data_IF_602791670520
#
_entry.id   IF_602791670520
#
_cell.length_a   1.000
_cell.length_b   1.000
_cell.length_c   1.000
_cell.angle_alpha   90.00
_cell.angle_beta   90.00
_cell.angle_gamma   90.00
#
_symmetry.space_group_name_H-M   'P 1'
#
loop_
_entity.id
_entity.type
_entity.pdbx_description
1 polymer ?
#
# COMPACT_ATOMS: atom_id res chain seq x y z
N UNK A 1 -24.38 -11.97 17.85
CA UNK A 1 -23.50 -10.99 17.95
C UNK A 1 -23.27 -10.07 16.94
N UNK A 2 -22.50 -9.17 16.92
CA UNK A 2 -22.44 -8.21 15.67
C UNK A 2 -20.32 -8.85 15.14
N UNK A 3 -20.28 -9.95 14.27
CA UNK A 3 -18.98 -10.56 13.30
C UNK A 3 -18.07 -8.70 13.86
N UNK A 4 -17.02 -8.96 13.94
CA UNK A 4 -16.04 -8.19 13.76
C UNK A 4 -15.63 -7.68 12.24
N UNK A 5 -15.46 -6.78 12.02
CA UNK A 5 -14.65 -6.10 10.57
C UNK A 5 -13.26 -5.58 10.73
N UNK A 6 -12.64 -6.66 9.47
CA UNK A 6 -11.01 -6.89 9.97
C UNK A 6 -10.98 -6.52 8.20
N UNK A 7 -9.89 -5.53 8.43
CA UNK A 7 -9.25 -5.28 7.05
C UNK A 7 -7.88 -6.44 6.92
N UNK A 8 -7.98 -6.80 5.54
CA UNK A 8 -6.26 -7.34 5.42
C UNK A 8 -5.05 -6.67 5.44
N UNK A 9 -5.17 -5.26 5.28
CA UNK A 9 -3.65 -4.56 5.95
C UNK A 9 -3.90 -4.26 7.48
N UNK A 10 -4.64 -4.59 8.01
CA UNK A 10 -4.38 -4.93 9.44
C UNK A 10 -3.89 -6.27 10.26
N UNK A 11 -4.79 -7.46 9.71
CA UNK A 11 -4.15 -8.50 9.84
C UNK A 11 -2.41 -8.67 8.99
N UNK A 12 -2.32 -7.81 8.24
CA UNK A 12 -0.97 -8.07 7.69
C UNK A 12 0.18 -7.39 8.15
N UNK A 13 -0.23 -6.10 8.97
CA UNK A 13 0.25 -5.81 10.03
C UNK A 13 0.53 -6.48 11.38
N UNK A 14 -0.04 -7.32 12.03
CA UNK A 14 -0.48 -8.21 13.10
C UNK A 14 0.58 -9.56 12.42
N UNK A 15 0.70 -9.84 11.52
CA UNK A 15 1.58 -11.21 10.76
C UNK A 15 2.79 -10.28 10.83
N UNK A 16 2.67 -9.77 10.12
CA UNK A 16 4.65 -8.79 10.64
C UNK A 16 5.16 -9.01 12.25
N UNK A 17 4.11 -8.60 12.84
CA UNK A 17 4.10 -8.25 14.17
C UNK A 17 5.01 -9.55 14.93
N UNK A 18 4.00 -10.71 14.55
CA UNK A 18 4.26 -11.66 15.17
C UNK A 18 5.63 -12.76 14.56
N UNK A 19 5.80 -12.29 13.12
CA UNK A 19 7.08 -12.90 12.60
C UNK A 19 8.01 -12.23 12.80
N UNK A 20 8.30 -11.01 13.67
CA UNK A 20 9.44 -10.21 13.87
C UNK A 20 10.65 -11.31 14.22
N UNK A 21 12.07 -11.67 13.88
CA UNK A 21 12.95 -12.06 14.56
C UNK A 21 14.36 -11.23 14.41
N UNK A 22 15.47 -11.68 14.80
CA UNK A 22 16.80 -11.76 14.28
C UNK A 22 17.10 -11.56 12.72
N UNK A 23 16.17 -12.60 12.02
CA UNK A 23 16.58 -12.57 10.66
C UNK A 23 15.63 -12.03 10.04
N UNK A 24 13.98 -11.78 9.90
CA UNK A 24 13.01 -10.90 9.86
C UNK A 24 12.19 -9.67 10.84
N UNK A 25 13.35 -8.33 10.49
CA UNK A 25 13.06 -7.21 10.82
C UNK A 25 12.00 -6.29 9.82
N UNK A 26 10.69 -6.22 10.04
CA UNK A 26 9.81 -5.83 9.39
C UNK A 26 9.29 -3.78 10.32
N UNK A 27 10.26 -3.69 11.11
CA UNK A 27 10.46 -2.72 11.78
C UNK A 27 8.84 -2.24 12.34
N UNK A 28 8.00 -3.39 12.70
CA UNK A 28 6.53 -2.73 13.29
C UNK A 28 6.90 -2.85 14.67
N UNK A 29 6.22 -1.90 15.32
CA UNK A 29 5.44 -2.28 16.88
C UNK A 29 4.61 -2.49 17.16
N UNK A 30 4.20 -3.47 18.22
CA UNK A 30 2.86 -3.62 18.62
C UNK A 30 1.84 -2.79 19.04
N UNK A 31 2.34 -1.43 19.06
CA UNK A 31 1.63 0.07 19.20
C UNK A 31 1.11 0.17 17.86
N UNK A 32 2.05 0.16 16.66
CA UNK A 32 1.40 -0.30 15.48
C UNK A 32 0.30 -0.26 14.76
N UNK A 33 0.21 -1.45 15.50
CA UNK A 33 -0.82 -2.91 15.05
C UNK A 33 -1.79 -1.92 15.87
N UNK A 34 -1.84 -1.88 17.00
CA UNK A 34 -2.82 -1.02 18.26
C UNK A 34 -3.63 0.08 17.23
N UNK A 35 -2.58 0.78 16.65
CA UNK A 35 -3.37 2.55 16.17
C UNK A 35 -3.86 1.98 14.99
N UNK A 36 -3.54 1.04 14.31
CA UNK A 36 -4.04 0.35 13.01
C UNK A 36 -5.78 0.11 13.23
N UNK A 37 -5.50 -0.54 14.48
CA UNK A 37 -7.20 -1.17 14.62
C UNK A 37 -7.75 0.46 15.44
N UNK A 38 -7.10 0.90 16.03
CA UNK A 38 -7.81 2.51 16.75
C UNK A 38 -7.90 3.33 15.89
N UNK A 39 -7.74 3.19 14.72
CA UNK A 39 -8.32 4.54 13.84
C UNK A 39 -7.02 5.64 14.06
N UNK A 40 -6.08 5.64 14.76
CA UNK A 40 -5.42 6.74 14.58
C UNK A 40 -4.22 7.07 13.91
N UNK A 41 -4.10 6.45 12.99
CA UNK A 41 -3.36 6.41 11.82
C UNK A 41 -3.20 7.60 10.71
N UNK A 42 -2.69 8.86 10.79
CA UNK A 42 -2.09 9.83 9.59
C UNK A 42 -1.47 9.63 8.81
N UNK A 43 -1.50 9.20 7.60
CA UNK A 43 -0.84 8.94 6.55
C UNK A 43 1.25 9.63 7.09
N UNK A 44 1.93 9.10 5.87
CA UNK A 44 2.89 10.03 6.03
C UNK A 44 3.83 10.34 4.78
N UNK A 45 4.50 10.96 4.14
CA UNK A 45 5.00 11.13 3.11
C UNK A 45 4.80 9.93 1.80
N UNK A 46 5.24 8.80 2.80
CA UNK A 46 5.54 7.45 1.81
C UNK A 46 4.14 6.91 1.42
N UNK A 47 3.06 6.97 2.00
CA UNK A 47 1.50 6.33 1.90
C UNK A 47 0.84 7.49 1.04
N UNK A 48 1.55 9.30 1.08
CA UNK A 48 0.77 10.16 0.31
C UNK A 48 1.24 10.19 -1.33
N UNK A 49 2.45 10.06 -1.30
CA UNK A 49 3.16 9.78 -2.48
C UNK A 49 2.84 8.52 -3.67
N UNK A 50 2.07 7.58 -2.46
CA UNK A 50 1.26 6.19 -3.05
C UNK A 50 0.15 6.38 -3.42
N UNK A 51 -1.08 7.43 -2.86
CA UNK A 51 -1.59 7.75 -2.97
C UNK A 51 -2.08 8.81 -4.14
N UNK A 52 -1.51 9.72 -4.60
CA UNK A 52 -1.31 10.25 -5.90
C UNK A 52 -0.29 9.82 -6.81
N UNK A 53 0.19 8.40 -6.76
CA UNK A 53 0.64 7.84 -8.36
C UNK A 53 -0.58 6.82 -8.53
N UNK A 54 -1.03 6.03 -7.43
CA UNK A 54 -2.72 5.49 -7.14
C UNK A 54 -3.21 6.45 -7.98
N UNK A 55 -3.82 7.56 -7.92
CA UNK A 55 -4.79 8.41 -8.31
C UNK A 55 -4.95 8.72 -9.87
N UNK A 56 -3.49 8.60 -10.10
CA UNK A 56 -3.35 8.90 -11.85
C UNK A 56 -3.37 7.41 -12.56
N UNK A 57 -3.22 6.29 -11.92
CA UNK A 57 -3.08 5.46 -12.65
C UNK A 57 -4.43 4.84 -12.52
N UNK A 58 -5.75 5.49 -11.48
CA UNK A 58 -7.11 4.53 -11.80
C UNK A 58 -7.80 5.75 -11.84
N UNK A 59 -7.33 7.26 -11.92
CA UNK A 59 -8.37 8.43 -13.04
C UNK A 59 -7.99 8.45 -14.36
N UNK A 60 -6.65 8.40 -14.64
CA UNK A 60 -5.95 8.38 -15.63
C UNK A 60 -5.78 10.06 -16.23
N UNK A 61 -7.03 10.88 -15.73
CA UNK A 61 -6.64 12.17 -16.11
C UNK A 61 -7.23 12.95 -14.61
N UNK A 62 -6.16 12.70 -13.10
CA UNK A 62 -6.75 13.82 -12.02
C UNK A 62 -6.46 14.58 -11.80
N UNK A 63 -7.29 15.55 -11.23
CA UNK A 63 -7.10 16.97 -10.50
C UNK A 63 -5.98 16.98 -10.11
N UNK A 64 -4.99 18.30 -11.23
CA UNK A 64 -3.84 18.64 -10.31
C UNK A 64 -3.28 19.58 -11.02
N UNK A 65 -2.30 20.74 -10.21
CA UNK A 65 -2.29 21.74 -10.86
C UNK A 65 -0.88 21.61 -11.50
N UNK A 66 -0.16 22.24 -12.45
CA UNK A 66 0.82 22.82 -13.09
C UNK A 66 2.02 23.28 -12.11
N UNK A 67 2.86 22.67 -11.77
CA UNK A 67 4.19 23.33 -10.90
C UNK A 67 5.22 23.40 -12.11
N UNK A 68 5.53 24.67 -11.79
CA UNK A 68 7.03 24.74 -13.30
C UNK A 68 8.33 24.48 -12.27
N UNK A 69 9.35 24.88 -13.11
CA UNK A 69 10.72 23.69 -13.02
C UNK A 69 11.01 24.66 -11.42
N UNK A 70 12.29 24.74 -10.66
CA UNK A 70 12.42 25.23 -9.87
C UNK A 70 13.98 24.87 -9.04
N UNK A 71 13.76 25.55 -7.89
CA UNK A 71 14.98 25.12 -6.81
C UNK A 71 14.34 24.31 -5.56
N UNK A 72 15.08 23.17 -5.03
CA UNK A 72 15.07 22.40 -3.88
C UNK A 72 15.98 22.88 -3.06
N UNK A 73 15.99 23.48 -1.62
CA UNK A 73 16.82 23.52 -0.91
C UNK A 73 17.04 22.65 0.25
N UNK A 74 17.89 21.96 1.02
CA UNK A 74 18.02 20.73 1.46
C UNK A 74 19.08 20.90 2.59
N UNK A 75 19.71 20.90 3.66
CA UNK A 75 20.77 20.26 4.08
C UNK A 75 21.75 19.08 4.56
N UNK A 76 22.94 18.95 3.76
CA UNK A 76 23.66 17.96 3.28
C UNK A 76 24.78 17.97 4.38
N UNK A 77 25.01 16.97 5.32
CA UNK A 77 26.63 17.35 6.48
C UNK A 77 25.93 18.70 7.22
N UNK A 78 24.94 19.07 7.15
CA UNK A 78 24.61 21.00 8.23
C UNK A 78 25.33 21.89 7.65
N UNK A 79 25.44 21.46 6.13
CA UNK A 79 25.40 22.53 5.16
C UNK A 79 24.16 22.49 3.81
N UNK A 80 23.69 23.68 3.76
CA UNK A 80 22.52 24.07 3.01
C UNK A 80 23.37 23.96 1.63
N UNK A 81 22.31 22.90 0.75
CA UNK A 81 21.78 22.35 -0.81
C UNK A 81 21.36 22.90 -1.58
N UNK A 82 21.34 23.49 -2.93
CA UNK A 82 20.72 23.58 -3.93
C UNK A 82 20.79 22.41 -4.95
N UNK A 83 19.44 21.69 -5.32
CA UNK A 83 19.46 21.30 -6.58
C UNK A 83 18.53 22.56 -7.55
N UNK A 84 18.64 22.34 -9.02
CA UNK A 84 17.27 22.43 -9.23
C UNK A 84 16.77 20.77 -9.61
N UNK A 85 15.10 21.41 -9.35
CA UNK A 85 13.72 20.74 -9.87
C UNK A 85 13.32 20.78 -10.90
N UNK A 86 12.95 19.33 -11.74
CA UNK A 86 11.98 19.92 -13.11
C UNK A 86 10.52 20.20 -12.78
N UNK A 87 9.95 20.86 -13.95
CA UNK A 87 8.25 20.97 -13.90
C UNK A 87 7.72 19.60 -13.55
N UNK A 88 6.41 19.75 -13.07
CA UNK A 88 5.84 18.64 -12.51
C UNK A 88 3.80 18.89 -12.63
N UNK A 89 3.53 18.12 -11.82
CA UNK A 89 2.16 18.17 -11.58
C UNK A 89 1.75 18.09 -9.70
N UNK A 90 1.34 18.79 -9.16
CA UNK A 90 0.64 18.63 -7.72
C UNK A 90 -0.75 18.43 -7.52
N UNK A 91 -0.61 17.65 -6.70
CA UNK A 91 -2.04 16.68 -6.33
C UNK A 91 -1.90 16.90 -4.96
N UNK A 92 -3.68 17.13 -4.53
CA UNK A 92 -3.89 17.55 -3.03
C UNK A 92 -4.42 16.04 -2.54
N UNK A 93 -3.13 15.43 -1.78
CA UNK A 93 -3.86 13.77 -0.90
C UNK A 93 -4.03 14.70 0.41
N UNK A 94 -5.05 14.26 0.80
CA UNK A 94 -5.67 14.40 2.45
C UNK A 94 -5.45 15.76 2.84
N UNK A 95 -5.17 16.89 1.73
CA UNK A 95 -4.65 18.05 2.54
C UNK A 95 -3.26 18.37 2.38
N UNK A 96 -2.35 17.59 1.64
CA UNK A 96 -0.61 17.36 1.44
C UNK A 96 -1.01 17.77 -0.19
N UNK A 97 0.44 18.88 -0.06
CA UNK A 97 0.66 18.79 -1.59
C UNK A 97 1.91 17.92 -2.30
N UNK A 98 1.41 16.95 -3.03
CA UNK A 98 2.70 15.76 -3.47
C UNK A 98 2.50 16.56 -4.82
N UNK A 99 3.97 15.96 -4.99
CA UNK A 99 4.61 16.94 -6.17
C UNK A 99 4.93 15.58 -6.98
N UNK A 100 4.79 15.00 -8.41
CA UNK A 100 5.29 14.57 -9.20
C UNK A 100 5.79 15.38 -10.38
N UNK A 101 7.21 14.70 -11.44
CA UNK A 101 7.46 15.48 -12.21
C UNK A 101 6.78 14.89 -13.43
N UNK A 102 7.16 15.30 -14.51
CA UNK A 102 6.63 14.59 -15.58
C UNK A 102 6.97 13.38 -16.12
N UNK A 103 8.15 12.99 -16.25
CA UNK A 103 8.72 11.56 -16.28
C UNK A 103 7.54 10.80 -15.25
N UNK A 104 7.82 10.98 -14.17
CA UNK A 104 6.99 10.05 -13.04
C UNK A 104 5.47 10.02 -13.29
N UNK A 105 4.83 11.28 -13.76
CA UNK A 105 3.13 11.10 -14.57
C UNK A 105 3.45 10.04 -15.59
N UNK A 106 4.03 10.27 -16.55
CA UNK A 106 3.90 9.10 -17.79
C UNK A 106 3.82 8.02 -16.98
N UNK A 107 5.13 7.42 -16.36
CA UNK A 107 5.27 6.04 -15.65
C UNK A 107 3.77 5.57 -15.44
N UNK A 108 3.31 6.14 -14.54
CA UNK A 108 1.60 5.89 -14.16
C UNK A 108 0.69 5.44 -15.17
N UNK A 109 1.05 6.83 -16.30
CA UNK A 109 -0.18 6.39 -17.34
C UNK A 109 0.24 5.80 -18.36
N UNK A 110 1.53 5.17 -18.78
CA UNK A 110 2.13 4.00 -19.60
C UNK A 110 1.15 2.73 -18.86
N UNK A 111 1.74 2.54 -17.71
CA UNK A 111 0.73 1.62 -16.54
C UNK A 111 -0.16 1.14 -16.56
N UNK A 112 -1.27 2.48 -16.50
CA UNK A 112 -2.82 2.56 -16.86
C UNK A 112 -3.09 1.91 -18.28
N UNK A 113 -2.23 2.51 -19.38
CA UNK A 113 -2.42 2.11 -20.50
C UNK A 113 -2.04 0.61 -21.22
N UNK A 114 -1.34 0.27 -20.36
CA UNK A 114 -0.98 -1.59 -19.98
C UNK A 114 -2.06 -2.24 -20.01
N UNK A 115 -3.40 -1.96 -19.15
CA UNK A 115 -4.50 -2.06 -18.43
C UNK A 115 -5.56 -1.72 -19.04
N UNK A 116 -6.37 -1.17 -20.20
CA UNK A 116 -7.59 -0.44 -20.60
C UNK A 116 -8.24 -0.43 -19.87
N UNK A 117 -9.15 -1.81 -19.95
CA UNK A 117 -9.96 -2.27 -19.07
C UNK A 117 -10.37 -2.90 -17.74
N UNK A 118 -9.07 -2.66 -17.28
CA UNK A 118 -8.75 -3.13 -16.09
C UNK A 118 -10.05 -2.21 -14.69
N UNK A 119 -10.84 -2.89 -13.70
CA UNK A 119 -11.39 -2.50 -12.86
C UNK A 119 -10.47 -1.96 -11.87
N UNK A 120 -10.71 -0.47 -11.53
CA UNK A 120 -10.01 0.09 -10.43
C UNK A 120 -10.56 0.53 -8.89
N UNK A 121 -9.60 0.14 -8.06
CA UNK A 121 -10.39 0.07 -6.17
C UNK A 121 -12.00 -0.73 -6.13
N UNK A 122 -11.67 -1.55 -6.39
CA UNK A 122 -12.69 -2.61 -5.82
C UNK A 122 -12.84 -3.11 -4.82
N UNK A 123 -14.08 -3.21 -3.49
CA UNK A 123 -13.43 -3.60 -2.54
C UNK A 123 -14.35 -4.73 -2.34
N UNK A 124 -14.33 -5.35 -1.80
CA UNK A 124 -14.97 -6.63 -1.31
C UNK A 124 -15.49 -7.07 0.24
N UNK A 125 -15.76 -7.53 0.59
CA UNK A 125 -16.30 -8.25 2.33
C UNK A 125 -16.43 -9.52 2.28
N UNK A 126 -16.08 -10.46 3.06
CA UNK A 126 -16.19 -11.66 3.05
C UNK A 126 -16.20 -12.63 4.20
N UNK A 127 -17.58 -13.13 4.81
CA UNK A 127 -17.58 -13.63 6.27
C UNK A 127 -16.80 -14.96 5.97
N UNK A 128 -15.49 -14.93 7.03
CA UNK A 128 -15.13 -15.87 7.58
C UNK A 128 -15.40 -16.62 8.79
N UNK A 129 -16.71 -16.64 9.10
CA UNK A 129 -17.07 -17.43 9.94
C UNK A 129 -16.90 -16.39 11.16
N UNK A 130 -15.82 -16.08 12.13
CA UNK A 130 -16.03 -15.32 13.46
C UNK A 130 -15.68 -13.86 13.24
N UNK A 131 -15.52 -13.41 11.40
CA UNK A 131 -15.07 -12.35 11.82
C UNK A 131 -15.48 -12.16 10.09
N UNK A 132 -16.06 -10.81 9.91
CA UNK A 132 -16.08 -10.17 8.18
C UNK A 132 -14.63 -9.54 7.81
N UNK A 133 -14.06 -10.31 6.84
CA UNK A 133 -12.90 -9.50 6.34
C UNK A 133 -13.14 -8.60 5.06
N UNK A 134 -12.33 -7.93 5.13
CA UNK A 134 -12.58 -6.54 4.00
C UNK A 134 -10.72 -6.54 3.59
N UNK A 135 -11.45 -6.46 1.56
CA UNK A 135 -9.63 -6.10 0.80
C UNK A 135 -10.22 -4.89 -0.04
N UNK A 136 -9.62 -4.22 -0.73
CA UNK A 136 -9.69 -3.14 -1.90
C UNK A 136 -8.65 -3.54 -2.89
N UNK A 137 -8.87 -4.01 -3.90
CA UNK A 137 -7.98 -4.63 -5.06
C UNK A 137 -7.59 -3.33 -5.67
N UNK A 138 -6.56 -2.60 -5.93
CA UNK A 138 -6.43 -1.69 -6.69
C UNK A 138 -6.63 -1.60 -8.19
N UNK A 139 -6.50 -3.12 -8.44
CA UNK A 139 -6.73 -3.28 -9.70
C UNK A 139 -6.86 -4.66 -10.30
N UNK A 140 -8.37 -5.12 -10.92
CA UNK A 140 -8.91 -6.29 -11.04
C UNK A 140 -8.75 -6.05 -12.72
N UNK A 141 -7.60 -7.01 -13.08
CA UNK A 141 -7.23 -7.28 -15.21
C UNK A 141 -7.69 -8.61 -15.08
N UNK A 142 -8.86 -8.82 -16.01
CA UNK A 142 -9.51 -9.57 -16.64
C UNK A 142 -9.58 -10.80 -14.76
N UNK A 143 -9.00 -11.83 -14.84
CA UNK A 143 -8.98 -13.10 -13.58
C UNK A 143 -7.42 -12.83 -12.93
N UNK A 144 -6.96 -12.07 -13.00
CA UNK A 144 -6.03 -11.22 -12.16
C UNK A 144 -6.38 -10.18 -11.35
N UNK A 145 -5.53 -10.54 -10.26
CA UNK A 145 -5.64 -9.21 -9.24
C UNK A 145 -4.39 -8.03 -9.50
N UNK A 146 -4.27 -7.33 -9.42
CA UNK A 146 -2.73 -6.62 -9.17
C UNK A 146 -2.81 -5.54 -8.04
N UNK A 147 -1.87 -5.25 -7.19
CA UNK A 147 -1.40 -4.64 -6.53
C UNK A 147 -0.50 -3.93 -6.67
N UNK A 148 -0.48 -2.26 -6.59
CA UNK A 148 0.43 -1.36 -6.62
C UNK A 148 0.88 -1.29 -5.99
N UNK A 149 2.60 -0.66 -5.59
CA UNK A 149 3.32 -0.40 -4.25
C UNK A 149 4.64 0.63 -4.94
N UNK A 150 4.24 1.96 -4.44
CA UNK A 150 5.48 2.66 -4.25
C UNK A 150 6.06 2.44 -3.72
N UNK A 151 7.93 2.38 -3.72
CA UNK A 151 8.72 1.89 -2.74
C UNK A 151 10.43 2.92 -2.94
N UNK A 152 10.75 3.11 -1.72
CA UNK A 152 11.82 3.71 -1.62
C UNK A 152 12.98 3.57 -1.56
N UNK A 153 13.35 2.26 -1.26
CA UNK A 153 13.90 1.25 -1.44
C UNK A 153 14.39 0.08 -2.36
N UNK A 154 15.29 -0.80 -2.54
CA UNK A 154 15.21 -1.74 -2.70
C UNK A 154 14.36 -2.96 -2.34
N UNK A 155 13.46 -3.40 -3.10
CA UNK A 155 12.04 -4.06 -2.26
C UNK A 155 13.04 -5.65 -2.77
N UNK A 156 12.53 -6.38 -1.74
CA UNK A 156 12.88 -7.70 -1.19
C UNK A 156 11.94 -8.51 -1.57
N UNK A 157 11.67 -9.32 -2.34
CA UNK A 157 10.60 -10.39 -3.01
C UNK A 157 9.93 -10.99 -1.80
N UNK A 158 10.90 -11.71 -1.04
CA UNK A 158 10.37 -12.67 0.09
C UNK A 158 9.60 -11.77 0.76
N UNK A 159 9.32 -10.54 0.49
CA UNK A 159 8.90 -9.41 1.97
C UNK A 159 7.21 -9.42 0.91
N UNK A 160 6.94 -9.80 0.10
CA UNK A 160 5.76 -10.02 -0.56
C UNK A 160 5.00 -11.87 -0.79
N UNK A 161 6.18 -12.11 -1.07
CA UNK A 161 5.73 -13.70 -1.79
C UNK A 161 5.06 -14.46 -0.38
N UNK A 162 5.73 -13.63 1.18
CA UNK A 162 5.62 -14.40 2.27
C UNK A 162 4.27 -13.52 3.21
N UNK A 163 3.87 -12.24 2.50
CA UNK A 163 2.75 -11.62 2.94
C UNK A 163 1.30 -12.00 2.79
N UNK A 164 0.70 -12.27 4.07
CA UNK A 164 -0.88 -12.88 4.05
C UNK A 164 -1.44 -12.08 3.03
N UNK A 165 -1.46 -10.29 2.67
CA UNK A 165 -2.05 -9.90 1.69
C UNK A 165 -2.48 -10.50 0.85
N UNK A 166 -1.59 -10.88 -0.69
CA UNK A 166 -2.89 -11.68 -1.54
C UNK A 166 -3.14 -12.59 -1.37
N UNK A 167 -2.52 -13.43 -0.41
CA UNK A 167 -3.78 -15.21 -0.10
C UNK A 167 -4.94 -14.31 0.65
N UNK A 168 -5.18 -13.54 0.86
CA UNK A 168 -6.57 -12.95 1.81
C UNK A 168 -7.23 -12.42 0.60
N UNK A 169 -6.74 -11.88 -0.57
CA UNK A 169 -7.17 -11.00 -1.90
C UNK A 169 -7.21 -12.22 -2.27
N UNK A 170 -6.79 -13.45 -3.29
CA UNK A 170 -6.95 -15.01 -3.52
C UNK A 170 -8.76 -14.90 -3.33
N UNK A 171 -8.60 -14.91 -1.98
CA UNK A 171 -10.00 -16.09 -0.89
C UNK A 171 -11.07 -14.58 -0.82
N UNK A 172 -10.86 -13.53 -1.20
CA UNK A 172 -12.30 -12.53 -1.23
C UNK A 172 -12.55 -12.35 -2.50
N UNK A 173 -11.66 -12.24 -3.37
CA UNK A 173 -12.22 -12.30 -4.70
C UNK A 173 -12.48 -13.47 -5.72
N UNK A 174 -11.80 -14.27 -5.15
CA UNK A 174 -12.10 -15.67 -5.36
C UNK A 174 -11.21 -15.86 -6.91
N UNK A 175 -9.85 -15.61 -7.20
CA UNK A 175 -9.24 -15.57 -8.17
C UNK A 175 -8.11 -16.34 -7.85
N UNK A 176 -7.00 -16.78 -8.64
CA UNK A 176 -5.81 -17.75 -8.10
C UNK A 176 -4.88 -17.08 -8.91
N UNK A 177 -4.23 -15.50 -9.61
CA UNK A 177 -2.97 -14.83 -9.04
C UNK A 177 -3.38 -13.73 -9.29
N UNK A 178 -2.20 -13.13 -8.48
CA UNK A 178 -1.94 -12.03 -8.13
C UNK A 178 -0.88 -11.60 -8.13
N UNK A 179 -0.09 -10.54 -8.42
CA UNK A 179 0.41 -9.72 -8.98
C UNK A 179 0.85 -8.08 -7.64
N UNK A 180 2.22 -8.53 -7.50
CA UNK A 180 1.98 -6.86 -6.80
C UNK A 180 3.06 -6.10 -7.93
N UNK A 181 3.01 -4.91 -8.43
CA UNK A 181 3.67 -4.26 -9.64
C UNK A 181 4.26 -3.02 -8.69
N UNK A 182 5.35 -3.14 -8.41
CA UNK A 182 6.34 -2.69 -7.29
C UNK A 182 6.64 -1.21 -8.55
N UNK A 183 6.80 0.29 -7.79
CA UNK A 183 7.79 1.06 -8.36
C UNK A 183 8.56 1.85 -7.27
N UNK A 184 9.52 2.05 -7.68
CA UNK A 184 10.92 2.54 -7.24
C UNK A 184 11.35 3.76 -7.19
N UNK A 185 11.00 4.75 -6.51
CA UNK A 185 11.46 6.20 -6.56
C UNK A 185 13.22 5.79 -5.80
N UNK A 186 13.87 6.09 -6.77
CA UNK A 186 15.17 5.44 -6.31
C UNK A 186 16.04 7.08 -5.96
N UNK A 187 16.79 6.83 -4.24
CA UNK A 187 17.56 8.22 -4.12
C UNK A 187 16.44 8.69 -3.41
N UNK A 188 15.33 8.37 -3.59
CA UNK A 188 14.43 9.17 -2.12
C UNK A 188 14.99 9.25 -0.59
N UNK A 189 14.70 10.10 -0.15
CA UNK A 189 15.19 10.51 1.13
C UNK A 189 13.91 11.49 2.13
N UNK A 190 13.62 11.35 3.49
CA UNK A 190 12.38 11.77 3.09
C UNK A 190 12.75 13.16 3.72
N UNK A 191 14.15 13.12 4.45
CA UNK A 191 14.40 14.97 4.95
C UNK A 191 14.35 15.84 3.90
N UNK A 192 15.10 15.06 2.89
CA UNK A 192 15.30 16.58 1.93
C UNK A 192 13.91 16.21 0.99
N UNK A 193 13.57 15.04 0.39
CA UNK A 193 12.39 15.26 -0.73
C UNK A 193 10.63 15.73 0.18
N UNK A 194 10.56 14.67 1.07
CA UNK A 194 8.86 15.20 1.74
C UNK A 194 8.28 14.49 0.75
N UNK A 195 7.52 15.82 0.68
CA UNK A 195 6.07 15.48 -0.52
C UNK A 195 6.18 15.93 -2.41
N UNK A 196 7.47 16.13 -1.88
CA UNK A 196 8.12 16.49 -3.42
C UNK A 196 9.06 15.79 -4.14
N UNK A 197 8.83 14.69 -4.83
CA UNK A 197 9.72 13.70 -5.34
C UNK A 197 10.26 13.77 -6.98
N UNK A 198 9.85 15.20 -7.54
CA UNK A 198 10.44 15.45 -8.47
C UNK A 198 12.15 15.25 -8.53
N UNK A 199 12.53 15.04 -10.03
CA UNK A 199 13.75 15.05 -9.97
C UNK A 199 14.47 13.62 -9.87
N UNK A 200 13.52 12.50 -9.01
CA UNK A 200 13.80 11.08 -8.61
C UNK A 200 13.66 10.24 -9.73
N UNK A 201 14.56 9.04 -10.00
CA UNK A 201 14.22 8.36 -10.83
C UNK A 201 13.24 7.30 -10.40
N UNK A 202 12.04 7.13 -11.41
CA UNK A 202 11.06 6.04 -11.05
C UNK A 202 11.25 5.04 -11.92
N UNK A 203 11.36 4.02 -11.19
CA UNK A 203 11.59 2.43 -11.77
C UNK A 203 10.64 1.38 -11.33
N UNK A 204 9.92 0.56 -12.47
CA UNK A 204 9.00 -0.16 -12.34
C UNK A 204 9.88 -1.26 -12.73
N UNK A 205 9.75 -2.02 -11.14
CA UNK A 205 9.90 -3.79 -11.20
C UNK A 205 9.75 -4.75 -11.90
N UNK A 206 10.29 -5.30 -12.70
CA UNK A 206 9.95 -5.81 -14.15
C UNK A 206 10.84 -7.46 -14.15
N UNK A 207 10.26 -8.55 -13.99
CA UNK A 207 8.60 -8.57 -14.03
C UNK A 207 8.08 -8.64 -12.78
N UNK A 208 6.67 -7.97 -12.49
CA UNK A 208 6.17 -8.06 -11.33
C UNK A 208 6.46 -9.33 -10.47
N UNK A 209 6.23 -9.22 -9.22
CA UNK A 209 6.50 -10.48 -8.04
C UNK A 209 4.54 -11.03 -8.04
N UNK A 210 4.81 -12.51 -9.07
CA UNK A 210 3.13 -13.27 -9.00
C UNK A 210 3.15 -14.17 -7.72
N UNK A 211 2.05 -13.94 -7.37
CA UNK A 211 1.91 -15.41 -6.31
C UNK A 211 0.54 -16.05 -6.60
N UNK A 212 0.41 -17.07 -6.56
CA UNK A 212 -0.48 -18.38 -7.10
C UNK A 212 -1.12 -18.55 -5.71
N UNK A 213 -2.36 -19.17 -5.90
CA UNK A 213 -3.23 -19.70 -4.74
C UNK A 213 -2.61 -21.22 -5.10
N UNK A 214 -2.82 -22.03 -3.68
CA UNK A 214 -2.35 -22.80 -3.51
C UNK A 214 -3.06 -24.18 -2.34
N UNK A 215 -3.10 -25.09 -2.67
CA UNK A 215 -3.66 -26.12 -1.96
C UNK A 215 -3.78 -25.92 -0.42
N UNK A 216 -4.47 -25.51 0.50
CA UNK A 216 -4.42 -25.26 1.98
C UNK A 216 -4.36 -23.88 2.34
N UNK A 217 -3.83 -22.82 1.17
CA UNK A 217 -4.28 -21.18 1.59
C UNK A 217 -5.22 -20.55 2.26
N UNK A 218 -6.52 -21.30 2.18
CA UNK A 218 -7.84 -20.92 2.91
C UNK A 218 -7.66 -21.53 4.48
N UNK A 219 -7.31 -22.51 4.48
CA UNK A 219 -6.73 -22.96 6.18
C UNK A 219 -5.86 -22.01 6.95
N UNK A 220 -4.70 -21.22 5.72
CA UNK A 220 -3.50 -20.90 5.86
C UNK A 220 -4.11 -19.45 7.02
N UNK A 221 -4.95 -18.65 6.10
CA UNK A 221 -5.90 -17.22 6.09
C UNK A 221 -6.87 -17.33 7.19
N UNK A 222 -7.68 -18.78 7.85
CA UNK A 222 -8.72 -18.72 8.57
C UNK A 222 -7.46 -19.41 9.95
N UNK A 223 -6.89 -19.81 9.84
CA UNK A 223 -5.08 -20.02 11.55
C UNK A 223 -4.88 -18.86 11.60
N UNK A 224 -4.50 -17.60 10.58
CA UNK A 224 -4.19 -16.38 10.78
C UNK A 224 -5.44 -15.38 11.62
N UNK A 225 -6.35 -15.75 11.18
CA UNK A 225 -7.48 -14.69 11.34
C UNK A 225 -7.68 -15.26 12.87
N UNK A 226 -7.64 -16.52 13.05
CA UNK A 226 -8.06 -16.63 14.59
C UNK A 226 -6.81 -16.18 15.23
N UNK A 227 -5.81 -16.73 14.94
CA UNK A 227 -4.72 -15.85 16.33
C UNK A 227 -4.76 -14.20 16.26
N UNK A 228 -4.92 -13.63 15.31
CA UNK A 228 -5.05 -12.14 15.62
C UNK A 228 -6.78 -12.02 16.33
N UNK A 229 -7.67 -12.70 15.99
CA UNK A 229 -8.79 -12.40 17.04
C UNK A 229 -8.65 -12.57 18.51
N UNK A 230 -8.08 -14.02 18.84
CA UNK A 230 -7.15 -14.04 20.05
C UNK A 230 -6.28 -13.15 20.72
N UNK A 231 -5.84 -12.21 19.94
CA UNK A 231 -4.47 -11.69 20.34
C UNK A 231 -5.51 -10.24 20.47
N UNK A 232 -6.26 -9.56 19.79
CA UNK A 232 -7.59 -8.88 19.71
C UNK A 232 -7.85 -8.64 21.01
N UNK A 233 -8.73 -10.04 21.19
CA UNK A 233 -9.55 -10.55 22.29
C UNK A 233 -8.65 -10.12 23.67
N UNK A 234 -7.03 -10.78 23.62
CA UNK A 234 -6.76 -11.01 25.17
C UNK A 234 -5.74 -9.15 25.57
N UNK A 235 -5.93 -7.76 24.09
CA UNK A 235 -5.75 -6.75 24.31
C UNK A 235 -6.50 -6.20 25.20
N UNK A 236 -7.85 -6.67 24.83
CA UNK A 236 -9.26 -6.13 24.84
C UNK A 236 -9.70 -5.07 23.81
N UNK A 237 -9.16 -5.08 22.40
CA UNK A 237 -9.50 -4.14 21.60
C UNK A 237 -10.53 -4.73 20.32
N UNK A 238 -11.20 -5.70 20.67
CA UNK A 238 -12.42 -6.15 20.30
C UNK A 238 -13.44 -5.48 19.87
N UNK A 239 -13.42 -4.14 20.98
CA UNK A 239 -14.82 -2.85 20.67
C UNK A 239 -14.40 -2.56 19.74
N UNK A 240 -13.05 -2.03 19.17
CA UNK A 240 -12.99 -1.52 17.83
C UNK A 240 -12.79 -1.78 16.63
N UNK A 241 -13.65 -3.15 16.45
CA UNK A 241 -13.82 -4.16 14.99
C UNK A 241 -15.35 -4.39 15.28
N UNK A 242 -16.09 -3.98 16.21
CA UNK A 242 -17.38 -3.79 16.23
C UNK A 242 -18.08 -3.17 15.33
N UNK A 243 -18.12 -2.67 14.02
CA UNK A 243 -18.74 -1.59 13.61
C UNK A 243 -19.98 -1.57 13.36
N UNK A 244 -20.98 -0.51 13.85
CA UNK A 244 -22.62 -0.18 14.04
C UNK A 244 -23.05 -0.75 12.49
N UNK A 245 -22.16 0.36 10.91
CA UNK A 245 -22.08 -0.37 9.74
C UNK A 245 -20.87 -0.06 8.71
N UNK A 246 -21.06 -1.25 8.21
CA UNK A 246 -20.43 -1.37 7.16
C UNK A 246 -19.78 -0.24 5.89
N UNK A 247 -18.89 0.76 6.35
CA UNK A 247 -18.70 1.92 4.95
C UNK A 247 -17.69 1.18 4.26
#
# INVERSE_FOLDING_TARGET
MKNPLVRVTTIEAFRRYIEQSEYANYEITEQSVIDSITGVFTGNSYTHIGQAFHKIVEEGTPQCEKVDAGERTFLYYGKEQKELIPCGRAFDIEGNKVILDVPQCKVALEYRNEHPDAFHEIRLYKDFGDAVVTGCADMIDGIEIRDIKTKYSTPSDADYINSCQWKFYLQLFNADVFHFDLFVFEGYDKDKHGYDVRGLPLKRHNPPITCYRYEGMEKDNERLLHQFLEWVEFRGLTKYLLKDKIE
#
